data_IF_705837631800
#
_entry.id   IF_705837631800
#
_cell.length_a   1.000
_cell.length_b   1.000
_cell.length_c   1.000
_cell.angle_alpha   90.00
_cell.angle_beta   90.00
_cell.angle_gamma   90.00
#
_symmetry.space_group_name_H-M   'P 1'
#
loop_
_entity.id
_entity.type
_entity.pdbx_description
1 polymer ?
#
# COMPACT_ATOMS: atom_id res chain seq x y z
N UNK A 1 -33.93 5.15 -22.76
CA UNK A 1 -33.09 5.37 -21.96
C UNK A 1 -32.07 4.74 -21.83
N UNK A 2 -31.20 4.99 -23.07
CA UNK A 2 -29.73 3.58 -23.04
C UNK A 2 -28.80 4.19 -21.71
N UNK A 3 -28.87 3.31 -20.86
CA UNK A 3 -28.37 3.42 -20.23
C UNK A 3 -26.45 3.25 -20.42
N UNK A 4 -25.71 4.08 -20.66
CA UNK A 4 -24.41 3.29 -20.91
C UNK A 4 -23.58 3.14 -19.71
N UNK A 5 -23.36 1.77 -20.04
CA UNK A 5 -22.60 0.78 -18.91
C UNK A 5 -21.72 1.51 -19.44
N UNK A 6 -20.64 2.26 -18.33
CA UNK A 6 -19.30 2.52 -18.42
C UNK A 6 -18.20 1.40 -18.34
N UNK A 7 -17.69 0.98 -19.68
CA UNK A 7 -16.82 -0.07 -19.66
C UNK A 7 -16.01 0.63 -18.21
N UNK A 8 -15.59 -0.44 -17.38
CA UNK A 8 -14.64 -0.47 -16.24
C UNK A 8 -13.57 -0.39 -17.08
N UNK A 9 -12.46 0.15 -15.71
CA UNK A 9 -10.87 0.35 -16.26
C UNK A 9 -10.39 -1.03 -15.62
N UNK A 10 -9.64 -1.38 -16.58
CA UNK A 10 -9.11 -2.79 -16.16
C UNK A 10 -8.43 -3.23 -14.25
N UNK A 11 -8.26 -2.59 -13.61
CA UNK A 11 -8.23 -2.09 -12.85
C UNK A 11 -9.41 -2.20 -11.22
N UNK A 12 -10.04 -2.10 -12.33
CA UNK A 12 -11.90 -2.29 -11.45
C UNK A 12 -13.02 -3.89 -12.15
N UNK A 13 -11.67 -4.65 -12.46
CA UNK A 13 -11.92 -5.52 -12.87
C UNK A 13 -12.27 -6.60 -11.86
N UNK A 14 -13.24 -7.81 -11.76
CA UNK A 14 -12.68 -8.52 -10.50
C UNK A 14 -11.91 -8.95 -10.38
N UNK A 15 -10.80 -9.73 -11.36
CA UNK A 15 -9.90 -10.32 -11.06
C UNK A 15 -8.41 -9.50 -10.85
N UNK A 16 -8.68 -8.46 -11.02
CA UNK A 16 -8.04 -7.49 -10.79
C UNK A 16 -8.42 -6.75 -9.13
N UNK A 17 -8.84 -6.58 -8.49
CA UNK A 17 -10.02 -6.92 -7.07
C UNK A 17 -9.14 -7.89 -6.33
N UNK A 18 -9.81 -9.31 -6.88
CA UNK A 18 -9.27 -10.44 -6.54
C UNK A 18 -8.29 -9.91 -5.95
N UNK A 19 -7.10 -10.16 -6.83
CA UNK A 19 -5.87 -10.28 -6.68
C UNK A 19 -5.17 -9.43 -6.16
N UNK A 20 -6.31 -7.97 -5.41
CA UNK A 20 -5.78 -7.09 -4.43
C UNK A 20 -5.73 -7.33 -3.18
N UNK A 21 -7.12 -8.22 -3.23
CA UNK A 21 -7.44 -9.18 -1.75
C UNK A 21 -6.74 -9.82 -1.68
N UNK A 22 -6.44 -10.93 -2.30
CA UNK A 22 -5.33 -12.05 -2.43
C UNK A 22 -4.45 -11.84 -2.20
N UNK A 23 -3.74 -10.71 -2.42
CA UNK A 23 -2.07 -9.79 -2.03
C UNK A 23 -2.13 -9.85 -0.31
N UNK A 24 -3.35 -8.75 -0.25
CA UNK A 24 -3.84 -8.28 1.06
C UNK A 24 -3.42 -9.47 2.09
N UNK A 25 -4.20 -10.67 2.26
CA UNK A 25 -4.01 -11.98 2.42
C UNK A 25 -2.79 -12.73 2.94
N UNK A 26 -2.16 -12.28 1.90
CA UNK A 26 -0.48 -12.93 1.75
C UNK A 26 0.45 -12.52 2.28
N UNK A 27 0.56 -11.07 1.71
CA UNK A 27 1.83 -10.34 1.98
C UNK A 27 1.94 -9.96 3.94
N UNK A 28 3.28 -9.79 4.25
CA UNK A 28 2.97 -9.51 5.56
C UNK A 28 3.16 -7.81 5.11
N UNK A 29 2.93 -7.17 6.32
CA UNK A 29 2.85 -5.89 6.32
C UNK A 29 4.64 -5.58 6.76
N UNK A 30 4.78 -3.97 6.03
CA UNK A 30 6.17 -3.64 6.29
C UNK A 30 6.75 -3.73 7.59
N UNK A 31 5.32 -2.91 8.34
CA UNK A 31 5.59 -3.00 10.35
C UNK A 31 3.87 -3.18 10.29
N UNK A 32 4.37 -3.80 11.70
CA UNK A 32 3.26 -4.04 13.05
C UNK A 32 3.64 -3.42 14.42
N UNK A 33 2.97 -2.96 14.83
CA UNK A 33 3.17 -2.67 16.35
C UNK A 33 2.98 -3.73 17.52
N UNK A 34 3.00 -5.07 17.11
CA UNK A 34 3.19 -6.14 18.31
C UNK A 34 3.28 -7.19 17.20
N UNK A 35 4.79 -7.71 17.66
CA UNK A 35 5.15 -8.72 16.99
C UNK A 35 4.75 -10.26 17.33
N UNK A 36 4.38 -9.68 18.79
CA UNK A 36 3.78 -11.06 19.42
C UNK A 36 2.23 -11.50 19.18
N UNK A 37 1.47 -10.84 18.48
CA UNK A 37 0.77 -11.13 17.57
C UNK A 37 1.28 -12.57 16.39
N UNK A 38 0.38 -13.65 16.44
CA UNK A 38 1.27 -14.60 15.97
C UNK A 38 0.38 -14.65 14.68
N UNK A 39 -0.67 -13.66 14.28
CA UNK A 39 -1.22 -13.59 13.42
C UNK A 39 -1.81 -12.30 12.71
N UNK A 40 -1.29 -11.64 11.79
CA UNK A 40 -1.70 -10.77 11.44
C UNK A 40 -3.43 -10.80 11.28
N UNK A 41 -4.48 -10.16 11.72
CA UNK A 41 -5.89 -10.56 11.53
C UNK A 41 -6.21 -10.58 10.16
N UNK A 42 -5.31 -9.99 9.22
CA UNK A 42 -5.98 -10.39 7.72
C UNK A 42 -5.85 -11.73 7.51
N UNK A 43 -4.80 -12.52 8.24
CA UNK A 43 -4.45 -14.10 7.75
C UNK A 43 -5.24 -15.09 8.72
N UNK A 44 -6.53 -14.24 9.21
CA UNK A 44 -7.26 -14.95 10.04
C UNK A 44 -8.25 -15.18 9.45
N UNK A 45 -8.55 -14.23 8.65
CA UNK A 45 -10.07 -13.73 8.21
C UNK A 45 -10.60 -14.69 6.59
N UNK A 46 -9.72 -15.53 6.68
CA UNK A 46 -9.21 -15.92 4.83
C UNK A 46 -10.20 -17.54 5.00
N UNK A 47 -11.76 -17.78 5.26
CA UNK A 47 -12.66 -18.48 4.56
C UNK A 47 -13.57 -18.16 4.13
N UNK A 48 -13.61 -16.57 3.68
CA UNK A 48 -14.66 -16.63 2.90
C UNK A 48 -14.32 -16.65 1.29
N UNK A 49 -15.54 -16.45 0.84
CA UNK A 49 -14.98 -16.19 -1.18
C UNK A 49 -14.45 -15.19 -1.59
N UNK A 50 -12.76 -14.99 -1.65
CA UNK A 50 -12.52 -13.05 -2.21
C UNK A 50 -13.19 -13.47 -3.73
N UNK A 51 -13.37 -14.26 -4.46
CA UNK A 51 -13.99 -14.02 -5.67
C UNK A 51 -15.46 -13.73 -5.65
N UNK A 52 -16.30 -13.91 -4.45
CA UNK A 52 -17.62 -12.76 -4.62
C UNK A 52 -17.42 -11.99 -4.18
N UNK A 53 -16.24 -11.57 -3.15
CA UNK A 53 -16.21 -10.63 -2.63
C UNK A 53 -15.49 -9.25 -3.22
N UNK A 54 -14.81 -9.69 -4.60
CA UNK A 54 -14.21 -8.98 -5.53
C UNK A 54 -15.62 -8.41 -6.53
N UNK A 55 -16.60 -9.68 -6.74
CA UNK A 55 -17.77 -9.35 -7.66
C UNK A 55 -18.14 -8.31 -7.02
N UNK A 56 -19.19 -8.56 -5.59
CA UNK A 56 -20.01 -7.40 -4.96
C UNK A 56 -19.02 -5.87 -5.14
N UNK A 57 -17.30 -5.56 -4.48
CA UNK A 57 -17.16 -4.68 -4.87
C UNK A 57 -16.58 -4.15 -6.36
N UNK A 58 -16.64 -5.16 -7.16
CA UNK A 58 -16.62 -4.59 -8.34
C UNK A 58 -17.63 -3.76 -9.02
N UNK A 59 -18.88 -4.28 -8.62
CA UNK A 59 -20.29 -3.89 -8.68
C UNK A 59 -20.76 -2.57 -8.50
N UNK A 60 -20.39 -2.53 -7.11
CA UNK A 60 -20.51 -1.53 -6.20
C UNK A 60 -18.88 -0.42 -6.87
N UNK A 61 -18.04 -0.12 -7.47
CA UNK A 61 -17.54 0.75 -7.65
C UNK A 61 -18.23 0.79 -9.23
N UNK A 62 -18.48 0.09 -10.16
CA UNK A 62 -19.70 0.29 -11.54
C UNK A 62 -20.64 1.18 -11.20
N UNK A 63 -21.17 1.22 -10.00
CA UNK A 63 -22.23 2.24 -9.83
C UNK A 63 -22.17 2.98 -9.21
N UNK A 64 -21.27 3.37 -7.96
CA UNK A 64 -20.96 4.38 -7.53
C UNK A 64 -19.08 5.01 -7.79
N UNK A 65 -18.42 4.35 -8.88
CA UNK A 65 -17.33 4.96 -8.91
C UNK A 65 -16.15 4.29 -8.38
N UNK A 66 -14.98 3.84 -8.41
CA UNK A 66 -13.91 3.26 -7.88
C UNK A 66 -13.04 3.98 -7.07
N UNK A 67 -12.40 4.34 -6.09
CA UNK A 67 -11.67 5.16 -5.66
C UNK A 67 -10.29 5.98 -5.90
N UNK A 68 -10.21 6.58 -6.38
CA UNK A 68 -9.34 7.37 -7.48
C UNK A 68 -7.46 7.14 -5.99
N UNK A 69 -8.26 7.65 -5.04
CA UNK A 69 -7.03 7.53 -4.39
C UNK A 69 -6.44 6.35 -3.53
N UNK A 70 -5.33 5.64 -3.84
CA UNK A 70 -4.55 4.80 -3.20
C UNK A 70 -5.11 4.57 -1.98
N UNK A 71 -5.09 5.43 -0.92
CA UNK A 71 -5.05 4.85 0.48
C UNK A 71 -6.42 4.67 0.41
N UNK A 72 -7.93 5.21 -0.28
CA UNK A 72 -9.48 5.15 -0.20
C UNK A 72 -9.52 3.59 -0.88
N UNK A 73 -8.38 3.45 -2.01
CA UNK A 73 -8.55 2.46 -2.70
C UNK A 73 -8.42 1.15 -1.32
N UNK A 74 -7.43 1.18 -1.21
CA UNK A 74 -6.75 0.30 0.43
C UNK A 74 -8.03 0.16 1.09
N UNK A 75 -8.51 1.15 1.92
CA UNK A 75 -9.91 1.26 2.52
C UNK A 75 -10.71 0.66 2.52
N UNK A 76 -10.97 0.58 1.31
CA UNK A 76 -12.10 0.06 0.62
C UNK A 76 -12.00 -1.57 0.40
N UNK A 77 -11.13 -1.95 0.13
CA UNK A 77 -10.60 -3.21 -0.19
C UNK A 77 -10.66 -3.93 1.57
N UNK A 78 -10.51 -3.55 2.68
CA UNK A 78 -10.22 -3.75 3.50
C UNK A 78 -11.49 -3.93 4.28
N UNK A 79 -12.38 -2.90 3.94
CA UNK A 79 -14.20 -2.44 4.65
C UNK A 79 -14.38 -3.55 3.93
N UNK A 80 -14.51 -4.22 2.73
CA UNK A 80 -15.05 -5.15 2.02
C UNK A 80 -14.56 -6.38 2.68
N UNK A 81 -13.31 -6.97 3.18
CA UNK A 81 -12.95 -8.02 3.98
C UNK A 81 -13.49 -7.87 5.16
N UNK A 82 -13.68 -7.06 5.62
CA UNK A 82 -13.99 -7.14 7.08
C UNK A 82 -15.94 -7.14 7.14
N UNK A 83 -16.61 -6.28 6.39
CA UNK A 83 -18.01 -6.73 6.15
C UNK A 83 -18.43 -8.13 5.71
N UNK A 84 -17.77 -8.81 4.92
CA UNK A 84 -18.08 -9.93 4.07
C UNK A 84 -17.91 -10.92 4.44
N UNK A 85 -16.85 -11.04 5.72
CA UNK A 85 -16.30 -12.18 6.06
C UNK A 85 -16.96 -12.73 7.25
N UNK A 86 -17.13 -14.11 7.45
CA UNK A 86 -18.08 -15.07 8.98
C UNK A 86 -17.25 -14.07 9.65
N UNK A 87 -15.91 -14.76 10.03
CA UNK A 87 -15.24 -14.59 11.41
C UNK A 87 -14.79 -13.14 11.78
N UNK A 88 -15.07 -11.88 11.09
CA UNK A 88 -15.49 -10.73 10.98
C UNK A 88 -16.69 -9.83 11.38
N UNK A 89 -16.19 -9.05 12.23
CA UNK A 89 -17.58 -7.93 12.34
C UNK A 89 -17.12 -7.26 12.20
N UNK A 90 -17.72 -6.29 11.59
CA UNK A 90 -16.78 -4.62 11.24
C UNK A 90 -17.88 -4.09 12.40
N UNK A 91 -17.01 -3.14 13.34
CA UNK A 91 -18.23 -2.56 14.38
C UNK A 91 -18.18 -1.38 14.13
N UNK A 92 -17.19 -0.77 13.56
CA UNK A 92 -16.82 0.94 13.09
C UNK A 92 -15.96 1.00 11.66
N UNK A 93 -16.36 1.89 10.95
CA UNK A 93 -15.25 2.75 10.33
C UNK A 93 -14.86 3.81 9.96
N UNK A 94 -13.38 4.82 10.25
CA UNK A 94 -13.36 6.07 10.37
C UNK A 94 -14.59 6.45 11.61
N UNK A 95 -14.33 6.52 13.18
CA UNK A 95 -14.71 6.77 14.01
C UNK A 95 -14.05 8.25 14.49
N UNK A 96 -14.58 9.24 13.99
CA UNK A 96 -13.93 10.77 14.50
C UNK A 96 -13.93 10.85 16.01
N UNK A 97 -12.70 10.90 16.56
CA UNK A 97 -12.86 11.59 18.09
C UNK A 97 -12.11 13.20 17.78
N UNK A 98 -13.36 13.71 18.66
CA UNK A 98 -13.44 15.25 19.13
C UNK A 98 -13.20 15.85 20.19
N UNK A 99 -12.12 16.65 20.46
CA UNK A 99 -12.67 17.62 21.43
C UNK A 99 -13.38 18.82 20.96
N UNK A 100 -14.65 18.84 21.44
CA UNK A 100 -15.46 19.94 21.01
C UNK A 100 -15.88 19.67 19.76
N UNK A 101 -15.08 21.64 18.85
CA UNK A 101 -15.12 21.50 17.78
C UNK A 101 -13.50 20.76 17.13
N UNK A 102 -12.19 20.80 17.77
CA UNK A 102 -11.16 19.93 17.24
C UNK A 102 -11.46 19.00 17.09
N UNK A 103 -10.82 17.86 15.69
CA UNK A 103 -10.84 17.06 15.51
C UNK A 103 -9.20 16.30 15.95
N UNK A 104 -9.43 15.59 17.11
CA UNK A 104 -8.31 15.09 17.84
C UNK A 104 -7.52 13.94 16.65
N UNK A 105 -8.61 13.24 16.01
CA UNK A 105 -8.15 12.05 15.03
C UNK A 105 -9.11 11.16 15.01
N UNK A 106 -8.86 9.58 14.41
CA UNK A 106 -9.78 9.04 13.70
C UNK A 106 -9.59 7.70 14.38
N UNK A 107 -10.34 7.00 14.72
CA UNK A 107 -9.65 5.21 14.84
C UNK A 107 -10.14 4.50 12.90
N UNK A 108 -9.52 4.25 12.55
CA UNK A 108 -9.25 3.76 11.13
C UNK A 108 -10.46 2.82 11.44
N UNK A 109 -10.34 1.39 12.42
CA UNK A 109 -11.11 0.47 12.08
C UNK A 109 -11.24 -0.07 13.67
N UNK A 110 -12.71 -0.18 13.95
CA UNK A 110 -12.77 -1.30 14.96
C UNK A 110 -13.62 -2.51 14.48
N UNK A 111 -13.19 -3.49 15.07
CA UNK A 111 -13.84 -4.76 14.45
C UNK A 111 -13.84 -5.68 15.34
N UNK A 112 -14.72 -6.64 15.76
CA UNK A 112 -14.64 -8.15 16.68
C UNK A 112 -14.27 -9.15 15.56
N UNK A 113 -13.24 -9.63 16.33
CA UNK A 113 -12.29 -11.01 15.32
C UNK A 113 -12.80 -12.05 16.47
N UNK A 114 -13.42 -13.07 16.20
CA UNK A 114 -14.08 -14.19 16.98
C UNK A 114 -14.63 -13.13 18.60
N UNK A 115 -13.78 -13.02 19.78
CA UNK A 115 -14.42 -12.51 20.98
C UNK A 115 -13.80 -11.39 21.29
N UNK A 116 -12.48 -10.85 20.25
CA UNK A 116 -11.90 -9.75 20.66
C UNK A 116 -12.43 -9.00 20.11
N UNK A 117 -12.49 -7.96 20.66
CA UNK A 117 -12.70 -6.26 19.72
C UNK A 117 -11.20 -5.64 19.45
N UNK A 118 -10.71 -5.21 18.24
CA UNK A 118 -9.28 -4.81 17.65
C UNK A 118 -9.75 -3.47 17.08
N UNK A 119 -9.32 -2.12 17.61
CA UNK A 119 -8.58 -1.03 17.52
C UNK A 119 -7.61 -1.29 16.12
N UNK A 120 -7.91 -1.43 14.90
CA UNK A 120 -6.99 -1.11 13.72
C UNK A 120 -6.63 0.22 13.25
N UNK A 121 -5.08 0.43 13.20
CA UNK A 121 -5.10 2.03 12.67
C UNK A 121 -4.18 1.22 11.71
N UNK A 122 -4.54 1.05 9.97
CA UNK A 122 -3.85 0.84 8.61
C UNK A 122 -3.52 1.72 7.61
N UNK A 123 -2.45 1.51 7.10
CA UNK A 123 -1.47 2.03 5.98
C UNK A 123 -1.27 1.61 5.02
N UNK A 124 -1.50 2.27 3.70
CA UNK A 124 -0.74 1.52 2.88
C UNK A 124 0.48 2.40 2.21
N UNK A 125 1.91 2.57 1.95
CA UNK A 125 2.61 3.15 2.03
C UNK A 125 4.09 2.52 0.91
N UNK A 126 4.38 3.78 0.61
CA UNK A 126 5.56 3.17 -0.89
C UNK A 126 6.75 4.54 -0.06
N UNK A 127 7.71 3.53 0.27
CA UNK A 127 8.74 3.80 0.30
C UNK A 127 10.37 3.68 0.13
N UNK A 128 11.10 4.86 -0.90
CA UNK A 128 12.25 4.64 -1.28
C UNK A 128 13.71 4.59 -0.46
N UNK A 129 14.38 3.78 -0.38
CA UNK A 129 15.55 3.16 0.43
C UNK A 129 16.56 4.36 -0.05
N UNK A 130 16.66 5.06 0.88
CA UNK A 130 18.31 5.86 0.46
C UNK A 130 19.36 5.47 1.32
N UNK A 131 20.69 6.04 0.18
CA UNK A 131 21.87 5.60 1.21
C UNK A 131 22.62 4.35 0.78
N UNK A 132 23.55 3.54 1.53
CA UNK A 132 24.10 2.44 1.43
C UNK A 132 23.34 1.26 2.13
N UNK A 133 23.11 0.29 1.34
CA UNK A 133 22.63 -1.21 2.63
C UNK A 133 22.65 -0.80 3.99
N UNK A 134 23.61 -0.46 4.34
CA UNK A 134 23.93 -0.09 6.01
C UNK A 134 23.21 0.68 6.77
N UNK A 135 22.65 1.71 5.68
CA UNK A 135 21.61 2.82 6.27
C UNK A 135 20.34 2.34 5.77
N UNK A 136 20.22 1.68 5.00
CA UNK A 136 18.79 1.06 4.57
C UNK A 136 18.14 0.08 6.04
N UNK A 137 18.79 -0.33 6.74
CA UNK A 137 18.80 -1.23 7.69
C UNK A 137 17.84 -0.71 8.68
N UNK A 138 17.92 0.73 8.96
CA UNK A 138 17.48 1.87 9.48
C UNK A 138 16.31 2.53 8.82
N UNK A 139 14.79 2.77 9.76
CA UNK A 139 13.66 3.23 9.46
C UNK A 139 13.83 4.62 9.06
N UNK A 140 14.54 5.43 9.23
CA UNK A 140 14.73 6.86 8.95
C UNK A 140 15.12 6.54 7.20
N UNK A 141 15.67 5.57 6.78
CA UNK A 141 16.51 5.63 5.22
C UNK A 141 15.33 5.55 4.32
N UNK A 142 13.94 5.36 4.42
CA UNK A 142 12.95 4.84 3.83
C UNK A 142 11.74 6.14 3.87
N UNK A 143 12.27 6.92 2.32
CA UNK A 143 11.24 8.11 2.82
C UNK A 143 10.03 8.11 0.98
N UNK A 144 9.29 8.60 1.54
CA UNK A 144 7.97 8.61 1.02
C UNK A 144 8.50 9.07 -0.42
N UNK A 145 7.66 9.22 -2.11
CA UNK A 145 8.34 9.58 -3.39
C UNK A 145 8.30 11.60 -2.74
N UNK A 146 7.41 12.22 -2.30
CA UNK A 146 7.16 13.58 -2.27
C UNK A 146 8.18 14.14 -1.30
N UNK A 147 8.80 13.41 -0.82
CA UNK A 147 9.63 13.68 0.45
C UNK A 147 8.67 14.37 1.60
N UNK A 148 8.13 13.95 2.08
CA UNK A 148 7.23 14.61 3.08
C UNK A 148 6.66 13.70 3.81
N UNK A 149 7.02 12.43 3.91
CA UNK A 149 7.03 11.20 4.78
C UNK A 149 8.07 10.71 4.77
N UNK A 150 8.22 10.17 5.99
CA UNK A 150 9.58 8.76 6.38
C UNK A 150 8.58 8.06 7.45
N UNK A 151 9.31 6.84 6.71
CA UNK A 151 8.87 5.48 7.58
C UNK A 151 8.75 5.39 9.30
N UNK A 152 9.77 5.96 9.90
CA UNK A 152 10.46 6.66 11.32
C UNK A 152 9.42 7.01 11.70
N UNK A 153 8.84 8.45 11.24
CA UNK A 153 8.13 8.93 11.51
C UNK A 153 6.38 8.63 11.23
N UNK A 154 6.30 7.72 10.54
CA UNK A 154 4.74 7.62 10.07
C UNK A 154 4.75 6.48 11.12
N UNK A 155 5.55 5.47 11.91
CA UNK A 155 5.67 4.63 12.99
C UNK A 155 5.40 5.10 14.35
N UNK A 156 6.41 6.30 14.64
CA UNK A 156 6.59 7.15 16.08
C UNK A 156 4.72 7.56 16.01
N UNK A 157 4.24 8.24 15.03
CA UNK A 157 2.69 8.89 14.80
C UNK A 157 2.11 7.64 15.15
N UNK A 158 1.88 6.38 14.88
CA UNK A 158 1.11 5.56 14.96
C UNK A 158 1.49 4.91 16.16
N UNK A 159 2.52 4.74 17.14
CA UNK A 159 2.31 4.14 18.36
C UNK A 159 2.17 5.31 19.63
N UNK A 160 3.01 6.48 19.61
CA UNK A 160 2.59 7.48 20.31
C UNK A 160 1.29 8.28 19.87
N UNK A 161 0.30 8.20 19.04
CA UNK A 161 -0.90 9.11 18.91
C UNK A 161 -2.16 8.19 18.52
N UNK A 162 -1.61 7.51 16.88
CA UNK A 162 -2.91 6.78 16.75
C UNK A 162 -3.59 5.86 17.61
N UNK A 163 -2.52 4.84 17.96
CA UNK A 163 -2.77 3.44 18.61
C UNK A 163 -3.26 4.19 20.18
N UNK A 164 -2.87 4.80 20.42
CA UNK A 164 -3.26 5.26 21.99
C UNK A 164 -5.02 5.99 21.78
N UNK A 165 -5.37 6.40 20.62
CA UNK A 165 -6.47 7.15 20.54
C UNK A 165 -7.49 6.43 21.29
N UNK A 166 -7.85 5.21 21.20
CA UNK A 166 -9.16 5.13 21.71
C UNK A 166 -9.18 4.80 23.13
N UNK A 167 -8.18 4.78 23.67
CA UNK A 167 -7.55 4.79 25.41
C UNK A 167 -8.13 6.43 26.17
N UNK A 168 -7.83 7.53 25.23
CA UNK A 168 -7.98 8.31 25.77
C UNK A 168 -9.43 8.69 26.28
N UNK A 169 -9.84 9.64 27.01
CA UNK A 169 -10.84 10.40 27.09
C UNK A 169 -12.02 10.55 26.50
N UNK A 170 -11.34 11.50 25.20
CA UNK A 170 -12.26 11.70 24.09
C UNK A 170 -12.51 10.48 23.62
N UNK A 171 -11.73 9.23 22.99
CA UNK A 171 -11.81 8.23 22.22
C UNK A 171 -12.87 7.34 23.25
N UNK A 172 -12.61 7.32 24.27
CA UNK A 172 -13.82 6.46 25.13
C UNK A 172 -15.19 7.39 24.67
N UNK A 173 -15.15 8.61 25.38
CA UNK A 173 -16.22 9.41 24.92
C UNK A 173 -17.08 9.05 23.56
N UNK A 174 -16.05 8.82 22.63
CA UNK A 174 -16.72 8.61 21.22
C UNK A 174 -17.23 7.40 20.99
N UNK A 175 -16.45 6.50 21.66
CA UNK A 175 -16.94 5.05 21.68
C UNK A 175 -18.27 4.94 22.45
N UNK A 176 -18.56 5.30 23.53
CA UNK A 176 -19.86 5.53 24.46
C UNK A 176 -21.23 5.84 23.46
N UNK A 177 -20.83 7.53 23.10
CA UNK A 177 -21.78 7.71 21.87
C UNK A 177 -22.19 7.28 20.72
N UNK A 178 -21.55 6.26 20.63
CA UNK A 178 -21.80 5.44 19.52
C UNK A 178 -22.10 4.31 19.76
N UNK A 179 -22.19 3.63 21.28
CA UNK A 179 -22.74 2.50 21.69
C UNK A 179 -21.53 1.05 21.12
N UNK A 180 -20.30 1.71 21.03
CA UNK A 180 -19.45 0.47 20.87
C UNK A 180 -18.55 0.22 21.71
N UNK A 181 -17.86 -1.32 21.66
CA UNK A 181 -17.29 -1.50 22.93
C UNK A 181 -15.83 -0.95 23.04
N UNK A 182 -15.17 -0.75 23.84
CA UNK A 182 -14.06 -0.63 24.27
C UNK A 182 -12.96 -1.43 23.79
N UNK A 183 -11.83 -1.18 22.81
CA UNK A 183 -10.91 -2.38 22.26
C UNK A 183 -10.22 -3.37 23.25
N UNK A 184 -10.35 -4.43 23.25
CA UNK A 184 -9.58 -5.13 23.96
C UNK A 184 -7.68 -4.86 23.62
N UNK A 185 -7.72 -4.55 22.62
CA UNK A 185 -6.26 -4.65 21.93
C UNK A 185 -6.51 -3.36 20.63
N UNK A 186 -5.20 -2.71 20.48
CA UNK A 186 -4.66 -1.76 19.52
C UNK A 186 -3.71 -2.17 18.65
N UNK A 187 -3.75 -1.99 17.14
CA UNK A 187 -2.94 -2.81 16.09
C UNK A 187 -2.72 -2.19 15.50
N UNK A 188 -1.05 -1.25 14.76
CA UNK A 188 -0.88 -0.55 13.84
C UNK A 188 -0.66 -1.32 12.72
N UNK A 189 -0.91 -1.46 11.34
CA UNK A 189 -0.20 -2.07 10.26
C UNK A 189 0.21 -0.97 9.32
N UNK A 190 1.31 -0.91 8.77
CA UNK A 190 1.57 -0.39 7.28
C UNK A 190 2.00 -1.46 6.30
N UNK A 191 1.54 -1.80 4.90
CA UNK A 191 1.50 -2.35 3.97
C UNK A 191 2.26 -1.73 2.95
N UNK A 192 2.73 -1.96 1.96
CA UNK A 192 2.70 -1.68 0.67
C UNK A 192 4.74 -2.16 0.25
N UNK A 193 5.47 -1.33 -0.46
CA UNK A 193 6.34 -1.70 -0.91
C UNK A 193 7.75 -0.46 -0.41
N UNK A 194 8.82 -1.60 0.13
CA UNK A 194 9.86 -0.91 0.49
C UNK A 194 10.85 -1.37 -0.56
N UNK A 195 11.32 0.45 -1.33
CA UNK A 195 11.16 -0.03 -3.17
C UNK A 195 13.42 0.85 -3.12
N UNK A 196 14.26 -0.44 -3.19
CA UNK A 196 15.54 -0.41 -3.54
C UNK A 196 15.68 0.64 -4.81
N UNK A 197 17.67 1.19 -4.12
CA UNK A 197 17.76 1.91 -5.63
C UNK A 197 17.77 0.70 -6.96
N UNK A 198 17.61 1.51 -7.87
CA UNK A 198 18.25 0.40 -9.23
C UNK A 198 19.27 -0.48 -9.30
N UNK A 199 20.35 0.27 -8.64
CA UNK A 199 22.06 0.27 -8.79
C UNK A 199 21.87 -0.91 -7.25
N UNK A 200 21.77 -1.01 -6.40
CA UNK A 200 21.60 -2.18 -5.17
C UNK A 200 20.87 -3.83 -5.19
N UNK A 201 20.90 -3.55 -6.77
CA UNK A 201 20.13 -5.20 -7.05
C UNK A 201 20.88 -6.51 -6.11
N UNK A 202 22.20 -6.28 -6.07
CA UNK A 202 23.01 -7.49 -5.29
C UNK A 202 22.91 -7.27 -3.58
N UNK A 203 22.02 -6.01 -3.22
CA UNK A 203 22.48 -5.48 -1.88
C UNK A 203 21.25 -5.50 -1.35
N UNK A 204 20.45 -6.75 -1.49
CA UNK A 204 18.68 -7.27 -0.99
C UNK A 204 18.42 -6.66 0.52
N UNK A 205 18.06 -6.20 1.39
CA UNK A 205 18.28 -6.34 2.71
C UNK A 205 17.09 -7.86 2.93
N UNK A 206 17.67 -7.98 4.07
CA UNK A 206 17.35 -9.72 4.77
C UNK A 206 15.77 -9.54 4.97
N UNK A 207 14.85 -8.09 4.69
CA UNK A 207 13.53 -8.06 5.48
C UNK A 207 12.77 -7.37 4.15
N UNK A 208 13.21 -7.37 2.96
CA UNK A 208 12.53 -7.35 1.79
C UNK A 208 11.40 -8.86 1.48
N UNK A 209 10.45 -8.19 1.21
CA UNK A 209 9.00 -9.27 1.15
C UNK A 209 9.41 -9.52 -0.21
N UNK A 210 9.82 -10.84 -0.47
CA UNK A 210 10.80 -11.87 -1.43
C UNK A 210 10.05 -11.72 -2.33
N UNK A 211 8.60 -11.85 -2.70
CA UNK A 211 7.67 -12.32 -3.85
C UNK A 211 7.86 -11.15 -4.84
N UNK A 212 8.07 -9.96 -4.44
CA UNK A 212 8.10 -8.97 -6.05
C UNK A 212 9.01 -7.54 -5.26
N UNK A 213 9.83 -7.73 -6.03
CA UNK A 213 11.29 -6.93 -5.87
C UNK A 213 10.52 -5.44 -6.65
N UNK A 214 10.99 -4.43 -6.00
CA UNK A 214 10.38 -2.94 -6.11
C UNK A 214 11.76 -2.30 -6.31
N UNK A 215 12.32 -1.55 -7.11
CA UNK A 215 13.42 -0.52 -7.41
C UNK A 215 12.95 0.54 -8.15
N UNK A 216 13.79 2.11 -7.65
CA UNK A 216 13.47 3.19 -7.84
C UNK A 216 14.86 3.76 -8.75
N UNK A 217 14.22 4.81 -9.46
CA UNK A 217 15.73 5.71 -10.37
C UNK A 217 14.54 6.65 -10.12
N UNK A 218 16.14 7.92 -10.43
CA UNK A 218 15.70 9.06 -10.80
C UNK A 218 15.21 9.05 -12.29
N UNK A 219 14.37 9.93 -12.85
CA UNK A 219 13.88 10.33 -14.27
C UNK A 219 15.18 9.98 -15.31
N UNK A 220 16.02 10.74 -15.07
CA UNK A 220 16.87 10.83 -16.31
C UNK A 220 17.97 9.55 -16.01
N UNK A 221 17.88 8.71 -15.16
CA UNK A 221 18.32 7.26 -15.13
C UNK A 221 17.43 5.95 -15.51
N UNK A 222 15.94 6.55 -15.79
CA UNK A 222 14.89 5.69 -15.91
C UNK A 222 15.22 4.26 -17.03
N UNK A 223 15.60 4.38 -18.28
CA UNK A 223 16.11 3.83 -18.93
C UNK A 223 17.16 3.10 -19.24
N UNK A 224 18.18 3.68 -18.23
CA UNK A 224 19.30 3.06 -18.36
C UNK A 224 19.14 2.14 -16.89
N UNK A 225 18.11 1.94 -16.09
CA UNK A 225 17.50 1.04 -15.09
C UNK A 225 16.91 0.19 -15.42
N UNK A 226 15.97 0.44 -16.11
CA UNK A 226 15.35 -0.63 -17.22
C UNK A 226 15.94 -1.73 -18.22
N UNK A 227 16.40 -1.27 -18.17
CA UNK A 227 17.70 -2.14 -19.22
C UNK A 227 18.52 -2.97 -18.59
N UNK A 228 18.65 -2.19 -17.46
CA UNK A 228 19.76 -2.84 -16.35
C UNK A 228 19.03 -3.80 -15.60
N UNK A 229 17.38 -3.96 -15.20
CA UNK A 229 16.90 -4.56 -14.15
C UNK A 229 16.16 -5.62 -15.34
N UNK A 230 16.16 -5.65 -16.82
CA UNK A 230 15.65 -6.28 -18.26
C UNK A 230 16.67 -7.46 -17.89
N UNK A 231 18.07 -7.75 -17.76
CA UNK A 231 18.72 -8.14 -18.30
C UNK A 231 18.78 -9.75 -17.76
N UNK A 232 18.50 -10.22 -16.39
CA UNK A 232 18.45 -11.17 -16.16
C UNK A 232 16.85 -12.18 -17.38
N UNK A 233 16.00 -11.31 -17.79
CA UNK A 233 14.90 -11.96 -18.60
C UNK A 233 15.34 -11.93 -20.15
N UNK A 234 14.15 -12.75 -20.67
CA UNK A 234 14.19 -12.55 -21.81
C UNK A 234 13.66 -11.57 -22.93
N UNK A 235 14.23 -11.30 -24.18
CA UNK A 235 13.71 -10.09 -24.55
C UNK A 235 11.93 -10.48 -25.05
N UNK A 236 11.84 -11.68 -24.38
CA UNK A 236 10.06 -11.75 -24.52
C UNK A 236 9.32 -10.60 -23.87
N UNK A 237 10.43 -9.93 -22.84
CA UNK A 237 10.10 -9.61 -21.29
C UNK A 237 9.58 -7.78 -21.67
N UNK A 238 8.65 -7.26 -21.40
CA UNK A 238 9.19 -5.62 -21.65
C UNK A 238 8.25 -4.69 -20.54
N UNK A 239 8.33 -3.74 -20.18
CA UNK A 239 7.80 -2.56 -19.34
C UNK A 239 6.18 -2.17 -19.90
N UNK A 240 5.50 -2.07 -18.56
CA UNK A 240 3.93 -1.29 -18.92
C UNK A 240 4.01 -0.35 -17.55
N UNK A 241 3.71 0.81 -17.80
CA UNK A 241 3.50 1.98 -16.82
C UNK A 241 2.02 1.73 -16.56
N UNK A 242 2.01 1.64 -15.17
CA UNK A 242 0.53 1.24 -14.62
C UNK A 242 0.46 2.33 -13.62
N UNK A 243 -1.31 2.24 -14.12
CA UNK A 243 -1.88 3.78 -12.97
C UNK A 243 -1.68 3.26 -11.97
N UNK A 244 -2.01 4.46 -11.26
CA UNK A 244 -1.96 4.37 -9.52
C UNK A 244 -2.80 3.38 -9.06
N UNK A 245 -4.08 3.36 -9.39
CA UNK A 245 -5.37 2.09 -8.43
C UNK A 245 -4.61 0.42 -8.93
N UNK A 246 -3.45 0.43 -9.66
CA UNK A 246 -2.73 -0.89 -10.20
C UNK A 246 -1.58 -1.15 -9.24
N UNK A 247 -0.94 0.02 -8.05
CA UNK A 247 0.01 -0.25 -7.78
C UNK A 247 -0.04 -1.14 -5.99
N UNK A 248 -1.05 -1.08 -6.03
CA UNK A 248 -1.50 -2.37 -4.42
C UNK A 248 -1.00 -3.59 -4.50
N UNK A 249 -1.30 -4.59 -6.02
CA UNK A 249 -0.77 -5.94 -5.47
C UNK A 249 0.20 -5.81 -7.24
N UNK A 250 0.59 -7.20 -7.36
CA UNK A 250 1.87 -7.29 -8.31
C UNK A 250 0.79 -7.32 -9.40
N UNK A 251 1.20 -6.28 -10.70
CA UNK A 251 0.32 -6.21 -11.79
C UNK A 251 0.29 -8.03 -12.51
N UNK A 252 -0.70 -7.99 -12.99
CA UNK A 252 -0.74 -9.61 -13.83
C UNK A 252 -1.78 -8.74 -15.36
N UNK A 253 -0.38 -8.70 -16.04
CA UNK A 253 -1.24 -8.59 -17.58
C UNK A 253 -0.37 -8.55 -18.81
N UNK A 254 -0.30 -8.70 -19.81
CA UNK A 254 1.14 -8.53 -21.18
C UNK A 254 1.71 -7.75 -20.25
N UNK A 255 2.67 -7.11 -21.32
CA UNK A 255 3.56 -5.90 -21.39
C UNK A 255 2.29 -5.42 -22.42
N UNK A 256 2.30 -4.37 -22.37
CA UNK A 256 2.18 -3.68 -24.16
C UNK A 256 3.15 -3.76 -25.09
N UNK A 257 2.24 -4.23 -26.03
CA UNK A 257 3.21 -4.25 -27.40
C UNK A 257 4.82 -2.96 -27.30
N UNK A 258 5.57 -3.32 -27.61
CA UNK A 258 6.79 -2.64 -27.31
C UNK A 258 6.84 -0.94 -28.23
N UNK A 259 5.67 -0.17 -27.64
CA UNK A 259 6.12 1.08 -27.71
C UNK A 259 7.43 1.34 -26.72
N UNK A 260 8.70 0.75 -28.01
CA UNK A 260 10.07 1.18 -27.26
C UNK A 260 9.66 2.01 -26.57
N UNK A 261 10.16 2.09 -25.48
CA UNK A 261 9.72 3.71 -24.50
C UNK A 261 11.07 4.29 -25.06
N UNK A 262 11.05 5.23 -26.00
CA UNK A 262 12.39 6.19 -26.65
C UNK A 262 12.52 7.33 -25.25
N UNK A 263 11.78 7.76 -24.77
CA UNK A 263 11.48 8.43 -23.87
C UNK A 263 10.20 8.30 -22.80
N UNK A 264 10.77 8.67 -21.44
CA UNK A 264 9.78 9.02 -20.60
C UNK A 264 8.96 10.18 -20.12
N UNK A 265 7.93 10.63 -20.12
CA UNK A 265 7.04 11.53 -19.16
C UNK A 265 7.97 12.09 -17.89
N UNK A 266 8.68 13.58 -17.19
CA UNK A 266 8.72 13.85 -16.29
C UNK A 266 7.51 13.29 -15.26
N UNK A 267 7.78 12.50 -14.16
CA UNK A 267 6.72 12.67 -13.40
C UNK A 267 7.00 13.54 -12.00
N UNK A 268 5.41 14.09 -12.15
CA UNK A 268 5.15 14.67 -10.63
C UNK A 268 5.70 14.36 -9.22
N UNK A 269 5.40 13.26 -9.08
CA UNK A 269 6.50 12.38 -7.88
C UNK A 269 7.01 11.24 -8.57
N UNK A 270 6.23 10.57 -8.39
CA UNK A 270 6.92 9.00 -9.18
C UNK A 270 5.44 8.64 -10.32
N UNK A 271 6.29 7.26 -11.26
CA UNK A 271 5.57 6.96 -12.17
C UNK A 271 6.17 4.90 -11.61
N UNK A 272 5.07 4.58 -11.91
CA UNK A 272 5.24 2.66 -11.65
C UNK A 272 5.09 2.19 -13.08
N UNK A 273 6.22 1.21 -13.18
CA UNK A 273 6.32 0.35 -14.41
C UNK A 273 6.40 -0.83 -14.07
N UNK A 274 5.75 -1.80 -14.60
CA UNK A 274 5.96 -3.49 -14.22
C UNK A 274 6.69 -4.17 -15.39
N UNK A 275 7.43 -4.93 -15.16
CA UNK A 275 8.30 -5.68 -15.68
C UNK A 275 7.09 -6.94 -16.07
N UNK A 276 6.67 -7.09 -17.67
CA UNK A 276 5.61 -8.19 -17.89
C UNK A 276 6.17 -9.33 -19.42
N UNK A 277 5.88 -10.23 -19.03
CA UNK A 277 5.92 -11.09 -20.35
C UNK A 277 4.89 -10.18 -21.84
N UNK A 278 5.23 -9.90 -22.63
CA UNK A 278 5.04 -10.17 -23.96
C UNK A 278 3.74 -10.10 -25.34
N UNK A 279 3.57 -11.54 -24.52
CA UNK A 279 2.68 -12.53 -25.48
C UNK A 279 2.08 -13.27 -24.35
N UNK A 280 2.21 -13.11 -23.20
CA UNK A 280 1.29 -14.20 -22.28
C UNK A 280 0.84 -12.95 -21.04
N UNK A 281 -0.30 -13.44 -20.73
CA UNK A 281 -1.15 -12.67 -19.32
C UNK A 281 -0.38 -13.30 -17.95
N UNK A 282 0.61 -12.69 -17.40
CA UNK A 282 0.92 -13.45 -15.85
C UNK A 282 1.58 -12.14 -15.17
N UNK A 283 1.94 -12.70 -13.82
CA UNK A 283 2.63 -11.73 -12.69
C UNK A 283 3.71 -10.80 -12.57
N UNK A 284 3.90 -9.71 -12.86
CA UNK A 284 5.18 -8.99 -13.13
C UNK A 284 6.33 -10.13 -12.39
N UNK A 285 7.57 -9.52 -13.23
CA UNK A 285 8.86 -10.00 -12.65
C UNK A 285 9.18 -9.20 -11.82
N UNK A 286 9.30 -7.48 -11.69
CA UNK A 286 9.60 -6.69 -10.55
C UNK A 286 8.93 -5.47 -11.17
N UNK A 287 8.87 -4.56 -10.42
CA UNK A 287 8.45 -3.03 -10.80
C UNK A 287 9.35 -2.18 -10.38
N UNK A 288 9.40 -0.59 -11.26
CA UNK A 288 10.30 0.26 -11.24
C UNK A 288 9.71 1.49 -11.07
N UNK A 289 10.25 2.30 -9.87
CA UNK A 289 9.38 3.43 -9.79
C UNK A 289 9.95 4.83 -10.55
N UNK A 290 10.35 5.02 -10.95
CA UNK A 290 10.75 6.38 -11.76
C UNK A 290 10.27 7.70 -11.36
N UNK A 291 11.14 8.05 -9.92
CA UNK A 291 11.13 9.21 -9.39
C UNK A 291 11.67 10.77 -10.16
N UNK A 292 11.51 11.80 -10.17
CA UNK A 292 11.82 13.45 -10.58
C UNK A 292 13.60 13.03 -10.24
N UNK A 293 14.15 14.26 -10.94
CA UNK A 293 15.65 14.18 -10.27
C UNK A 293 16.10 14.66 -9.31
N UNK A 294 15.28 15.36 -9.02
CA UNK A 294 15.49 16.30 -8.07
C UNK A 294 15.31 15.39 -6.60
N UNK A 295 14.54 14.10 -6.59
CA UNK A 295 13.75 13.39 -5.31
C UNK A 295 15.18 12.45 -4.49
N UNK A 296 16.65 12.45 -4.74
CA UNK A 296 17.49 11.73 -4.06
C UNK A 296 18.13 13.09 -3.36
N UNK A 297 18.69 13.99 -3.66
CA UNK A 297 18.62 15.40 -3.27
C UNK A 297 18.04 15.89 -1.77
N UNK A 298 16.69 15.91 -2.16
CA UNK A 298 15.39 16.59 -1.16
C UNK A 298 15.70 14.96 -0.14
N UNK A 299 15.27 14.10 -0.47
CA UNK A 299 15.58 12.89 0.71
C UNK A 299 16.66 12.72 1.24
N UNK A 300 17.98 12.98 0.56
CA UNK A 300 19.41 13.55 1.50
C UNK A 300 18.70 14.83 2.71
N UNK A 301 18.29 15.75 1.96
CA UNK A 301 18.41 16.53 3.24
C UNK A 301 17.37 16.62 4.15
N UNK A 302 15.98 15.56 4.08
CA UNK A 302 14.97 15.61 4.76
C UNK A 302 16.29 14.40 5.81
N UNK A 303 16.56 13.61 5.70
CA UNK A 303 18.05 12.55 6.19
C UNK A 303 18.92 13.69 7.84
N UNK A 304 19.06 14.93 6.78
CA UNK A 304 20.09 15.63 7.52
C UNK A 304 19.43 16.20 8.18
N UNK A 305 18.19 16.77 8.26
CA UNK A 305 17.37 17.80 9.31
C UNK A 305 17.20 16.62 10.43
N UNK A 306 17.04 15.87 10.38
CA UNK A 306 16.80 14.95 12.00
C UNK A 306 18.25 14.64 12.80
N UNK A 307 19.26 14.77 12.40
CA UNK A 307 20.64 14.68 12.88
C UNK A 307 20.77 15.85 13.85
N UNK A 308 19.79 17.44 13.86
CA UNK A 308 20.14 18.90 14.66
C UNK A 308 18.84 18.80 15.52
N UNK A 309 18.48 17.90 15.89
CA UNK A 309 17.28 18.00 17.00
C UNK A 309 17.39 16.44 17.90
#
# INVERSE_FOLDING_TARGET
>A
MTTSHSVLSESNHPDAIERELSWLLKVDPLWRSDTKVDCVPLKKICNGSITEIANNLSNEWAWHGAPKRLGRRFESLLTALFEQTEQCKLLKHGLVVRDQKQTLGELDYLIQLDSQVLHLEVAIKFYAGIGSSSDRSRQQAWIGPSCQDRLDIKINHLLHHQLQLSQTEHGQQALDQHDLPTPDQTLGLIYGYLIQPWNAVDQRPEHTHDSHPAFWAPHQQALKAMRHLSRPYSTDYGWTRLERDQWIAPYAGQAALPQVIRSLELPTQADCYALNHKQHVGVEKLRLFVMRNEFEQEAHHMLDRTHRI
#
